data_IF_507015030322
#
_entry.id   IF_507015030322
#
_cell.length_a   1.000
_cell.length_b   1.000
_cell.length_c   1.000
_cell.angle_alpha   90.00
_cell.angle_beta   90.00
_cell.angle_gamma   90.00
#
_symmetry.space_group_name_H-M   'P 1'
#
loop_
_entity.id
_entity.type
_entity.pdbx_description
1 polymer ?
#
# COMPACT_ATOMS: atom_id res chain seq x y z
N UNK A 1 -19.00 -9.93 13.87
CA UNK A 1 -19.55 -9.53 12.84
C UNK A 1 -18.34 -8.74 12.37
N UNK A 2 -17.18 -9.04 11.01
CA UNK A 2 -16.46 -8.58 10.21
C UNK A 2 -17.50 -7.97 9.28
N UNK A 3 -18.56 -7.18 9.02
CA UNK A 3 -19.38 -6.52 8.01
C UNK A 3 -19.04 -5.18 7.65
N UNK A 4 -17.78 -4.19 7.85
CA UNK A 4 -17.47 -2.86 7.46
C UNK A 4 -16.61 -2.73 6.92
N UNK A 5 -15.37 -3.37 7.19
CA UNK A 5 -14.31 -2.77 6.05
C UNK A 5 -14.19 -2.90 4.60
N UNK A 6 -14.86 -4.31 4.05
CA UNK A 6 -14.65 -4.48 2.89
C UNK A 6 -15.32 -2.86 2.29
N UNK A 7 -16.40 -2.88 2.35
CA UNK A 7 -17.62 -1.39 1.92
C UNK A 7 -16.42 -0.39 2.14
N UNK A 8 -16.13 -0.02 2.77
CA UNK A 8 -15.02 1.49 3.09
C UNK A 8 -14.07 1.42 2.04
N UNK A 9 -13.61 0.44 1.28
CA UNK A 9 -12.33 0.25 0.20
C UNK A 9 -12.94 -0.06 -1.06
N UNK A 10 -14.01 -0.83 -1.37
CA UNK A 10 -14.64 -1.26 -2.91
C UNK A 10 -15.61 -0.65 -3.45
N UNK A 11 -16.36 0.43 -2.41
CA UNK A 11 -17.25 1.01 -3.26
C UNK A 11 -16.48 2.53 -2.92
N UNK A 12 -15.52 2.94 -2.61
CA UNK A 12 -15.04 4.09 -3.48
C UNK A 12 -13.80 3.78 -4.18
N UNK A 13 -13.23 2.79 -3.94
CA UNK A 13 -12.23 2.00 -5.39
C UNK A 13 -12.94 1.95 -6.77
N UNK A 14 -13.94 1.25 -6.71
CA UNK A 14 -14.98 0.66 -7.83
C UNK A 14 -15.12 2.00 -8.65
N UNK A 15 -15.33 2.97 -7.38
CA UNK A 15 -16.12 5.00 -8.67
C UNK A 15 -14.87 5.29 -8.86
N UNK A 16 -13.39 4.74 -8.68
CA UNK A 16 -12.12 5.60 -9.73
C UNK A 16 -11.52 4.55 -10.35
N UNK A 17 -11.41 5.11 -11.38
CA UNK A 17 -10.02 5.00 -12.52
C UNK A 17 -8.82 4.45 -12.44
N UNK A 18 -8.18 3.73 -12.96
CA UNK A 18 -6.54 3.51 -12.40
C UNK A 18 -5.81 4.81 -12.91
N UNK A 19 -5.93 5.71 -13.61
CA UNK A 19 -5.52 7.02 -13.12
C UNK A 19 -5.74 7.90 -11.78
N UNK A 20 -6.81 7.85 -11.82
CA UNK A 20 -7.26 8.55 -10.30
C UNK A 20 -6.74 7.74 -9.27
N UNK A 21 -6.40 6.25 -9.18
CA UNK A 21 -5.43 5.81 -7.72
C UNK A 21 -4.07 5.62 -8.21
N UNK A 22 -3.25 5.77 -9.40
CA UNK A 22 -2.24 6.03 -9.59
C UNK A 22 -1.75 7.78 -9.19
N UNK A 23 -2.20 8.35 -9.67
CA UNK A 23 -2.60 10.52 -9.00
C UNK A 23 -2.55 10.50 -7.50
N UNK A 24 -3.70 9.64 -7.02
CA UNK A 24 -3.31 9.38 -5.49
C UNK A 24 -2.14 9.04 -5.18
N UNK A 25 -1.64 7.93 -5.23
CA UNK A 25 -1.04 7.34 -5.02
C UNK A 25 0.75 7.98 -4.87
N UNK A 26 0.38 8.76 -6.14
CA UNK A 26 1.73 9.58 -6.39
C UNK A 26 1.98 10.67 -6.08
N UNK A 27 0.78 11.73 -5.57
CA UNK A 27 0.74 12.78 -4.96
C UNK A 27 0.80 12.33 -3.21
N UNK A 28 0.49 11.50 -2.54
CA UNK A 28 0.90 11.25 -1.20
C UNK A 28 1.72 11.10 -1.07
N UNK A 29 2.79 10.17 -2.08
CA UNK A 29 4.48 10.06 -1.80
C UNK A 29 4.94 10.90 -0.96
N UNK A 30 5.21 11.50 -1.81
CA UNK A 30 5.90 13.13 -1.25
C UNK A 30 5.61 13.61 -0.15
N UNK A 31 4.56 13.70 0.52
CA UNK A 31 3.83 14.56 1.50
C UNK A 31 4.00 13.41 2.78
N UNK A 32 4.40 12.00 2.25
CA UNK A 32 4.59 10.33 3.40
C UNK A 32 6.02 11.26 3.79
N UNK A 33 6.83 10.69 2.84
CA UNK A 33 8.44 10.94 2.69
C UNK A 33 8.78 12.07 3.39
N UNK A 34 8.25 13.70 3.22
CA UNK A 34 8.36 14.90 4.38
C UNK A 34 7.81 14.94 5.67
N UNK A 35 6.84 13.87 5.68
CA UNK A 35 6.43 13.42 7.54
C UNK A 35 7.42 12.49 7.98
N UNK A 36 8.28 11.60 7.15
CA UNK A 36 8.99 10.87 7.63
C UNK A 36 10.20 11.74 7.66
N UNK A 37 10.86 12.13 6.90
CA UNK A 37 12.01 13.18 7.52
C UNK A 37 12.11 14.16 8.48
N UNK A 38 10.95 14.85 9.04
CA UNK A 38 10.04 15.32 10.01
C UNK A 38 10.00 14.96 11.33
N UNK A 39 10.07 13.44 11.57
CA UNK A 39 9.50 13.10 12.52
C UNK A 39 10.47 13.43 13.53
N UNK A 40 9.99 13.14 14.78
CA UNK A 40 10.20 13.12 16.67
C UNK A 40 10.11 12.13 16.74
N UNK A 41 8.95 11.39 16.59
CA UNK A 41 8.34 10.27 16.97
C UNK A 41 9.25 9.28 17.45
N UNK A 42 9.40 8.57 18.88
CA UNK A 42 9.89 7.48 19.02
C UNK A 42 9.20 6.45 18.30
N UNK A 43 8.38 6.40 17.52
CA UNK A 43 7.18 5.26 17.23
C UNK A 43 7.72 5.38 15.57
N UNK A 44 8.46 6.17 14.75
CA UNK A 44 8.33 6.67 13.39
C UNK A 44 9.17 5.17 12.74
N UNK A 45 10.10 4.49 13.21
CA UNK A 45 10.86 3.79 12.52
C UNK A 45 9.55 2.58 12.36
N UNK A 46 9.07 1.96 13.56
CA UNK A 46 8.06 0.87 13.63
C UNK A 46 6.81 1.19 12.73
N UNK A 47 6.55 2.30 12.42
CA UNK A 47 5.30 3.07 11.88
C UNK A 47 5.65 2.43 10.48
N UNK A 48 6.38 3.58 9.89
CA UNK A 48 6.87 3.66 8.47
C UNK A 48 7.72 1.81 8.13
N UNK A 49 8.22 0.95 8.66
CA UNK A 49 8.44 -0.08 8.60
C UNK A 49 7.16 -1.25 8.75
N UNK A 50 6.07 -0.96 9.16
CA UNK A 50 4.77 -1.42 8.87
C UNK A 50 4.38 -0.97 8.15
N UNK A 51 4.11 0.08 7.10
CA UNK A 51 3.16 0.91 6.17
C UNK A 51 4.42 0.10 4.91
N UNK A 52 5.62 0.43 4.75
CA UNK A 52 6.23 -0.38 3.79
C UNK A 52 6.15 -1.64 3.93
N UNK A 53 6.08 -2.32 4.63
CA UNK A 53 5.54 -3.75 4.86
C UNK A 53 4.55 -4.43 4.19
N UNK A 54 3.21 -3.54 4.54
CA UNK A 54 2.33 -3.95 3.47
C UNK A 54 2.06 -3.64 2.51
N UNK A 55 2.82 -2.38 1.80
CA UNK A 55 2.60 -2.03 0.42
C UNK A 55 3.21 -2.83 -0.49
N UNK A 56 4.69 -3.77 0.12
CA UNK A 56 5.38 -4.56 -0.39
C UNK A 56 4.46 -5.60 -0.61
N UNK A 57 3.82 -6.30 0.77
CA UNK A 57 2.74 -7.46 0.54
C UNK A 57 1.77 -7.22 -0.34
N UNK A 58 1.36 -5.70 -0.28
CA UNK A 58 0.39 -5.46 -1.53
C UNK A 58 0.46 -5.71 -2.88
N UNK A 59 1.90 -5.54 -2.86
CA UNK A 59 2.39 -5.71 -4.30
C UNK A 59 2.43 -6.92 -4.59
N UNK A 60 2.86 -8.02 -4.21
CA UNK A 60 2.87 -9.03 -4.09
C UNK A 60 1.76 -9.95 -4.59
N UNK A 61 0.63 -9.03 -4.02
CA UNK A 61 -1.02 -9.89 -3.66
C UNK A 61 -1.33 -9.74 -5.33
N UNK A 62 -1.03 -8.24 -5.58
CA UNK A 62 -1.26 -7.33 -6.52
C UNK A 62 -0.78 -8.07 -7.77
N UNK A 63 0.36 -8.75 -7.84
CA UNK A 63 1.23 -9.38 -8.63
C UNK A 63 0.56 -10.66 -9.34
N UNK A 64 -0.66 -11.14 -8.66
CA UNK A 64 -1.65 -12.37 -8.97
C UNK A 64 -2.27 -11.84 -10.14
N UNK A 65 -2.59 -10.95 -10.26
CA UNK A 65 -3.83 -10.31 -11.44
C UNK A 65 -2.55 -10.56 -12.64
N UNK A 66 -1.30 -10.57 -12.47
CA UNK A 66 -0.27 -10.34 -13.74
C UNK A 66 -0.03 -12.19 -14.16
N UNK A 67 -0.86 -13.35 -13.12
CA UNK A 67 -0.64 -14.39 -13.64
C UNK A 67 0.55 -14.96 -12.80
N UNK A 68 1.03 -14.15 -11.21
CA UNK A 68 1.97 -15.15 -10.23
C UNK A 68 1.27 -15.21 -9.53
N UNK A 69 1.88 -16.70 -8.60
CA UNK A 69 1.41 -17.60 -7.84
C UNK A 69 0.67 -16.65 -6.33
N UNK A 70 -0.42 -17.20 -5.85
CA UNK A 70 -0.96 -16.64 -4.83
C UNK A 70 -0.21 -17.06 -3.68
N UNK A 71 0.50 -16.36 -2.99
CA UNK A 71 1.26 -17.05 -1.58
C UNK A 71 0.64 -16.29 -0.70
N UNK A 72 -0.03 -17.38 0.56
CA UNK A 72 -1.23 -16.67 1.56
C UNK A 72 0.13 -16.29 2.89
N UNK A 73 0.75 -15.73 2.65
CA UNK A 73 1.36 -14.90 3.59
C UNK A 73 1.25 -13.89 4.23
N UNK A 74 1.65 -12.94 4.88
CA UNK A 74 1.42 -12.00 5.93
C UNK A 74 2.39 -10.96 5.51
N UNK A 75 2.47 -9.51 6.05
CA UNK A 75 3.06 -8.65 5.37
C UNK A 75 4.36 -8.53 6.04
N UNK A 76 4.92 -9.53 7.79
CA UNK A 76 5.90 -9.15 8.34
C UNK A 76 7.26 -9.35 7.77
N UNK A 77 7.41 -10.65 6.85
CA UNK A 77 8.90 -10.93 5.94
C UNK A 77 8.87 -9.54 4.92
N UNK A 78 8.24 -9.02 4.89
CA UNK A 78 8.64 -7.38 3.79
C UNK A 78 8.80 -6.32 4.68
N UNK A 79 8.79 -6.33 5.47
CA UNK A 79 9.25 -4.97 6.49
C UNK A 79 11.33 -5.02 6.14
N UNK A 80 11.05 -3.85 5.88
CA UNK A 80 12.34 -2.79 6.34
C UNK A 80 13.17 -3.62 7.42
N UNK A 81 15.15 -3.92 7.33
CA UNK A 81 15.47 -4.41 8.46
C UNK A 81 14.64 -3.15 9.70
N UNK A 82 15.30 -3.61 11.35
CA UNK A 82 14.91 -2.61 12.09
C UNK A 82 16.64 -1.70 12.29
N UNK A 83 16.28 -0.45 13.14
CA UNK A 83 17.46 0.22 13.40
C UNK A 83 18.07 1.47 11.77
N UNK A 84 17.10 1.69 10.55
CA UNK A 84 17.14 2.52 10.13
C UNK A 84 16.99 3.35 10.39
N UNK A 85 17.86 4.61 9.47
CA UNK A 85 17.61 6.14 10.16
C UNK A 85 16.31 6.48 9.39
N UNK A 86 15.80 7.68 9.45
CA UNK A 86 14.92 8.55 8.90
C UNK A 86 14.59 8.13 7.48
N UNK A 87 16.28 9.02 6.59
CA UNK A 87 16.18 8.95 5.75
C UNK A 87 16.14 7.62 5.16
N UNK A 88 17.07 6.76 5.44
CA UNK A 88 16.73 5.38 4.85
C UNK A 88 15.50 4.60 5.07
N UNK A 89 14.62 5.15 5.91
CA UNK A 89 13.46 5.02 5.50
C UNK A 89 12.39 5.73 4.45
N UNK A 90 12.84 6.78 4.80
CA UNK A 90 11.90 7.59 3.52
C UNK A 90 12.40 7.18 2.26
N UNK A 91 13.68 7.11 1.93
CA UNK A 91 14.18 6.17 0.91
C UNK A 91 13.42 4.95 0.50
N UNK A 92 13.51 4.09 1.38
CA UNK A 92 12.87 2.82 1.52
C UNK A 92 11.01 3.05 0.78
N UNK A 93 10.37 3.81 1.77
CA UNK A 93 9.30 3.65 1.67
C UNK A 93 8.99 4.53 -0.17
N UNK A 94 9.79 5.66 -0.64
CA UNK A 94 10.36 6.07 -1.81
C UNK A 94 10.02 5.23 -2.91
N UNK A 95 11.26 4.15 -3.05
CA UNK A 95 11.39 3.12 -3.62
C UNK A 95 10.28 1.98 -3.44
N UNK A 96 9.68 1.67 -2.97
CA UNK A 96 8.39 0.76 -2.12
C UNK A 96 7.34 1.59 -3.51
N UNK A 97 6.70 3.13 -2.78
CA UNK A 97 5.88 3.60 -3.63
C UNK A 97 6.52 3.43 -5.30
N UNK A 98 7.15 3.82 -6.09
CA UNK A 98 7.43 3.67 -7.46
C UNK A 98 7.17 2.09 -7.74
N UNK A 99 7.81 1.24 -7.04
CA UNK A 99 7.21 -0.25 -7.52
C UNK A 99 5.57 -0.15 -7.60
N UNK A 100 4.90 0.42 -6.93
CA UNK A 100 3.62 0.52 -7.05
C UNK A 100 3.10 0.74 -8.18
N UNK A 101 3.54 2.83 -8.60
CA UNK A 101 3.42 2.79 -9.26
C UNK A 101 3.58 2.35 -10.65
N UNK A 102 4.28 1.68 -10.66
CA UNK A 102 4.78 0.83 -11.95
C UNK A 102 4.13 -0.41 -12.21
N UNK A 103 3.49 -0.72 -10.85
CA UNK A 103 2.47 -2.12 -11.01
C UNK A 103 1.21 -1.30 -11.29
N UNK A 104 0.67 0.13 -11.00
CA UNK A 104 -0.97 0.47 -11.54
C UNK A 104 -0.51 0.54 -12.60
N UNK A 105 0.44 0.83 -13.80
CA UNK A 105 0.73 0.90 -15.04
C UNK A 105 0.44 -0.43 -15.56
N UNK A 106 1.46 -1.74 -14.99
CA UNK A 106 1.24 -2.66 -16.04
C UNK A 106 -0.89 -3.57 -15.51
N UNK A 107 -1.05 -3.17 -14.46
CA UNK A 107 -2.77 -3.13 -14.45
C UNK A 107 -3.92 -2.76 -14.67
N UNK A 108 -3.48 -1.45 -15.69
CA UNK A 108 -4.41 -0.88 -15.84
C UNK A 108 -5.24 -1.52 -17.27
N UNK A 109 -4.46 -2.03 -17.88
CA UNK A 109 -5.29 -2.55 -19.22
C UNK A 109 -5.75 -4.11 -19.13
N UNK A 110 -5.27 -4.87 -17.76
CA UNK A 110 -6.05 -6.06 -17.70
C UNK A 110 -7.33 -5.65 -17.79
N UNK A 111 -8.32 -6.89 -18.11
CA UNK A 111 -9.49 -6.99 -18.15
C UNK A 111 -9.94 -6.85 -16.76
N UNK A 112 -11.15 -7.25 -16.24
CA UNK A 112 -11.88 -7.05 -14.37
C UNK A 112 -11.20 -8.52 -14.05
N UNK A 113 -10.52 -9.04 -13.25
CA UNK A 113 -10.31 -10.38 -12.80
C UNK A 113 -10.90 -10.81 -11.48
N UNK A 114 -10.61 -11.79 -11.08
CA UNK A 114 -11.00 -12.11 -9.72
C UNK A 114 -10.22 -11.62 -8.45
N UNK A 115 -11.03 -11.35 -7.36
CA UNK A 115 -10.38 -10.71 -6.08
C UNK A 115 -9.80 -11.12 -5.50
N UNK A 116 -8.74 -10.83 -5.13
CA UNK A 116 -7.55 -11.66 -4.87
C UNK A 116 -7.92 -11.23 -3.05
N UNK A 117 -7.26 -12.24 -1.97
CA UNK A 117 -7.24 -12.54 -0.67
C UNK A 117 -6.92 -11.24 -0.05
N UNK A 118 -7.21 -10.52 0.87
CA UNK A 118 -6.70 -10.09 2.34
C UNK A 118 -6.75 -10.35 3.16
N UNK A 119 -5.87 -10.42 4.40
CA UNK A 119 -6.11 -11.71 5.53
C UNK A 119 -6.96 -11.49 6.41
N UNK A 120 -7.41 -9.79 6.39
CA UNK A 120 -7.90 -9.37 7.60
C UNK A 120 -9.48 -8.32 7.13
N UNK A 121 -9.61 -7.94 5.55
CA UNK A 121 -10.74 -7.96 4.77
C UNK A 121 -11.64 -8.24 4.03
N UNK A 122 -10.81 -9.49 3.56
CA UNK A 122 -11.57 -10.40 2.71
C UNK A 122 -10.91 -10.04 1.48
N UNK A 123 -11.24 -10.67 0.25
CA UNK A 123 -11.21 -10.35 -1.37
C UNK A 123 -11.40 -9.09 -1.39
N UNK A 124 -10.16 -8.48 -2.69
CA UNK A 124 -10.34 -7.47 -2.80
C UNK A 124 -10.24 -6.92 -4.37
N UNK A 125 -10.84 -6.17 -5.01
CA UNK A 125 -10.59 -6.13 -6.37
C UNK A 125 -8.85 -5.21 -6.30
N UNK A 126 -8.33 -5.49 -7.32
CA UNK A 126 -7.23 -4.70 -7.94
C UNK A 126 -7.41 -3.51 -7.77
N UNK A 127 -8.17 -2.40 -7.95
CA UNK A 127 -8.67 -0.78 -7.35
C UNK A 127 -8.70 -1.08 -6.13
N UNK A 128 -9.34 -2.19 -5.04
CA UNK A 128 -9.63 -2.46 -3.71
C UNK A 128 -8.37 -2.41 -2.72
N UNK A 129 -7.25 -2.80 -3.63
CA UNK A 129 -6.19 -3.04 -3.16
C UNK A 129 -5.70 -1.45 -3.22
N UNK A 130 -5.34 -1.16 -4.75
CA UNK A 130 -4.86 0.39 -4.88
C UNK A 130 -5.11 1.47 -3.70
N UNK A 131 -6.62 1.25 -3.53
CA UNK A 131 -7.12 2.26 -2.93
C UNK A 131 -6.99 1.96 -1.34
N UNK A 132 -6.80 0.87 -0.85
CA UNK A 132 -6.04 -0.26 0.39
C UNK A 132 -4.89 1.01 0.84
N UNK A 133 -3.89 0.74 -0.07
CA UNK A 133 -2.72 0.99 0.58
C UNK A 133 -2.16 2.58 0.07
N UNK A 134 -3.11 3.08 -0.63
CA UNK A 134 -3.25 4.60 -0.33
C UNK A 134 -3.53 5.29 0.67
N UNK A 135 -5.06 4.66 1.05
CA UNK A 135 -6.00 5.12 2.43
C UNK A 135 -4.85 4.52 3.78
N UNK A 136 -4.74 3.21 3.60
CA UNK A 136 -3.52 2.45 4.84
C UNK A 136 -2.30 4.12 5.33
N UNK A 137 -1.56 3.73 3.92
CA UNK A 137 -0.27 4.97 3.97
C UNK A 137 -0.05 6.17 4.63
N UNK A 138 -1.45 6.75 4.14
CA UNK A 138 -1.51 8.13 4.41
C UNK A 138 -2.26 8.32 5.96
N UNK A 139 -3.37 7.48 6.30
CA UNK A 139 -3.88 7.34 7.10
C UNK A 139 -2.73 7.00 8.78
N UNK A 140 -1.79 6.29 8.74
CA UNK A 140 -1.02 6.20 9.42
C UNK A 140 0.08 6.90 9.79
N UNK A 141 0.66 7.45 8.52
CA UNK A 141 1.68 8.40 8.85
C UNK A 141 1.39 9.47 9.13
N UNK A 142 0.16 10.02 9.52
CA UNK A 142 -0.41 11.35 10.15
C UNK A 142 0.17 10.98 11.39
N UNK A 143 0.10 9.87 11.91
CA UNK A 143 0.28 10.07 13.25
C UNK A 143 2.05 10.33 13.92
N UNK A 144 3.00 10.61 12.51
CA UNK A 144 4.28 10.84 12.76
C UNK A 144 4.11 12.54 13.25
N UNK A 145 3.18 13.13 14.00
CA UNK A 145 3.70 13.88 14.13
C UNK A 145 4.77 14.00 15.41
#
# INVERSE_FOLDING_TARGET
MRLGVPWFVEGPASRRSYVQLYRALEQSGPQIVARIRKSRSSQTGKTIRHIIGIERWGQRRLRVALGEPLLMDGHHPYKPPEGLTHDRLAEEFQATRQQTLALVKRLEDLPVGEKIPHNSLGPLSVKGWLFYLNLHADLESRRLR
#
